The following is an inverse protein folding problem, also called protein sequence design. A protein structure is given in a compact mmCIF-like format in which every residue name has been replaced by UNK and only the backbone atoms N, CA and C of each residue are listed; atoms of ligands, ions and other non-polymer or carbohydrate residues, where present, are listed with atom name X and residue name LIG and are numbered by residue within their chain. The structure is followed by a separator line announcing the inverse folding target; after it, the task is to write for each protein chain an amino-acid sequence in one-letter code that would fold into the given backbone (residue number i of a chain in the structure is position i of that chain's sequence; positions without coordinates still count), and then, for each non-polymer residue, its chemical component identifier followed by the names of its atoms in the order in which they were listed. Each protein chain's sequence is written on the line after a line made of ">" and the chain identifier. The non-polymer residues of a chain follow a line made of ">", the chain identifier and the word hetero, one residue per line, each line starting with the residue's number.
data_IF_644298056850
#
_entry.id   IF_644298056850
#
_cell.length_a   1.000
_cell.length_b   1.000
_cell.length_c   1.000
_cell.angle_alpha   90.00
_cell.angle_beta   90.00
_cell.angle_gamma   90.00
#
_symmetry.space_group_name_H-M   'P 1'
#
loop_
_entity.id
_entity.type
_entity.pdbx_description
1 polymer ?
#
# COMPACT_ATOMS: atom_id res chain seq x y z
N UNK A 1 60.75 16.99 30.86
CA UNK A 1 60.09 15.78 31.18
C UNK A 1 58.66 16.66 31.35
N UNK A 2 57.72 15.55 30.60
CA UNK A 2 56.17 15.38 30.97
C UNK A 2 55.71 14.99 29.85
N UNK A 3 54.74 13.46 30.50
CA UNK A 3 54.86 12.28 30.10
C UNK A 3 53.55 12.55 29.06
N UNK A 4 53.81 11.67 27.73
CA UNK A 4 52.84 11.26 27.20
C UNK A 4 51.70 9.96 27.68
N UNK A 5 50.35 10.60 27.33
CA UNK A 5 49.44 9.26 27.68
C UNK A 5 48.20 9.00 26.53
N UNK A 6 48.91 8.34 25.62
CA UNK A 6 47.33 8.08 25.19
C UNK A 6 46.61 6.77 25.72
N UNK A 7 45.01 6.81 25.87
CA UNK A 7 44.23 6.46 25.76
C UNK A 7 43.40 5.79 24.76
N UNK A 8 43.29 4.22 24.48
CA UNK A 8 42.20 3.96 23.56
C UNK A 8 41.55 2.24 23.75
N UNK A 9 40.07 2.19 23.25
CA UNK A 9 39.42 0.91 23.56
C UNK A 9 39.12 0.67 25.11
N UNK A 10 37.79 0.34 25.08
CA UNK A 10 36.63 -0.12 24.96
C UNK A 10 35.74 -0.20 25.27
N UNK A 11 33.98 -0.05 24.91
CA UNK A 11 33.55 -1.04 24.95
C UNK A 11 31.94 -1.83 25.34
N UNK A 12 31.25 -2.37 24.36
CA UNK A 12 29.62 -2.90 24.98
C UNK A 12 28.44 -1.78 25.30
N UNK A 13 27.79 -1.45 24.38
CA UNK A 13 26.27 -2.22 24.44
C UNK A 13 25.07 -1.83 25.93
N UNK A 14 24.20 -1.27 25.48
CA UNK A 14 23.31 -0.88 26.39
C UNK A 14 21.83 -1.55 25.62
N UNK A 15 21.30 -2.50 25.83
CA UNK A 15 20.03 -2.67 25.61
C UNK A 15 19.09 -1.60 26.12
N UNK A 16 17.99 -1.22 25.02
CA UNK A 16 16.40 -1.10 25.76
C UNK A 16 15.92 0.15 25.47
N UNK A 17 15.11 0.39 24.16
CA UNK A 17 13.41 0.01 24.54
C UNK A 17 12.62 -0.03 23.36
N UNK A 18 11.86 -0.90 23.24
CA UNK A 18 10.96 -1.09 22.36
C UNK A 18 9.71 0.03 22.17
N UNK A 19 10.42 1.00 21.50
CA UNK A 19 9.46 2.44 21.08
C UNK A 19 8.29 1.72 20.44
N UNK A 20 6.80 1.13 20.80
CA UNK A 20 5.77 0.52 19.69
C UNK A 20 5.72 1.93 18.41
N UNK A 21 6.70 0.85 17.28
CA UNK A 21 5.88 1.44 16.19
C UNK A 21 3.98 1.17 16.19
N UNK A 22 3.89 2.05 16.93
CA UNK A 22 2.17 2.60 17.02
C UNK A 22 1.41 1.92 15.91
N UNK A 23 0.73 0.48 15.75
CA UNK A 23 -0.24 0.29 14.97
C UNK A 23 -0.89 1.23 14.96
N UNK A 24 -0.62 1.99 13.80
CA UNK A 24 -1.75 2.54 13.00
C UNK A 24 -2.63 1.77 12.06
N UNK A 25 -3.30 0.64 12.66
CA UNK A 25 -4.65 0.81 12.22
C UNK A 25 -5.33 1.43 11.98
N UNK A 26 -4.91 2.05 10.46
CA UNK A 26 -5.57 3.16 10.04
C UNK A 26 -7.02 3.36 10.61
N UNK A 27 -6.88 4.29 11.13
CA UNK A 27 -8.42 5.10 12.05
C UNK A 27 -8.50 5.23 10.53
N UNK A 28 -9.95 4.18 10.32
CA UNK A 28 -10.65 4.22 8.85
C UNK A 28 -11.54 5.53 8.96
N UNK A 29 -11.17 6.65 7.90
CA UNK A 29 -12.01 7.96 7.65
C UNK A 29 -13.06 7.25 6.94
N UNK A 30 -14.54 7.01 7.07
CA UNK A 30 -14.89 7.51 6.03
C UNK A 30 -14.63 8.06 4.66
N UNK A 31 -14.26 7.82 3.83
CA UNK A 31 -14.19 9.01 2.47
C UNK A 31 -15.01 9.56 2.40
N UNK A 32 -14.74 10.89 1.74
CA UNK A 32 -15.30 11.83 1.34
C UNK A 32 -16.37 11.25 0.04
N UNK A 33 -17.64 11.69 -0.05
CA UNK A 33 -18.62 11.11 -0.95
C UNK A 33 -17.76 11.78 -2.44
N UNK A 34 -17.44 11.22 -3.68
CA UNK A 34 -16.79 11.80 -4.84
C UNK A 34 -15.28 11.61 -4.97
N UNK A 35 -14.15 11.22 -3.99
CA UNK A 35 -12.96 10.97 -4.36
C UNK A 35 -12.79 10.41 -5.56
N UNK A 36 -12.01 10.15 -6.40
CA UNK A 36 -11.76 8.90 -7.28
C UNK A 36 -11.24 7.51 -5.90
N UNK A 37 -11.93 6.88 -6.75
CA UNK A 37 -11.67 5.27 -6.12
C UNK A 37 -12.76 5.03 -4.91
N UNK A 38 -13.31 6.11 -3.90
CA UNK A 38 -14.53 5.56 -2.94
C UNK A 38 -15.42 4.84 -3.97
N UNK A 39 -16.35 4.20 -2.87
CA UNK A 39 -17.21 3.51 -4.03
C UNK A 39 -17.91 4.04 -4.39
N UNK A 40 -18.49 3.96 -5.99
CA UNK A 40 -18.86 4.52 -6.68
C UNK A 40 -18.50 6.13 -6.98
N UNK A 41 -16.84 6.49 -6.46
CA UNK A 41 -16.57 7.22 -7.27
C UNK A 41 -15.71 6.98 -8.84
N UNK A 42 -15.21 8.24 -8.91
CA UNK A 42 -14.44 8.59 -10.77
C UNK A 42 -13.57 7.57 -10.72
N UNK A 43 -13.50 7.26 -12.24
CA UNK A 43 -11.83 6.90 -12.41
C UNK A 43 -10.76 7.45 -12.39
N UNK A 44 -9.58 6.48 -12.07
CA UNK A 44 -8.66 7.39 -12.09
C UNK A 44 -7.25 6.75 -13.48
N UNK A 45 -6.50 7.64 -13.44
CA UNK A 45 -5.47 7.65 -14.30
C UNK A 45 -4.02 8.62 -14.03
N UNK A 46 -3.07 7.96 -13.17
CA UNK A 46 -1.99 8.68 -12.72
C UNK A 46 -0.33 7.96 -12.84
N UNK A 47 0.48 8.64 -12.55
CA UNK A 47 1.84 7.87 -12.12
C UNK A 47 2.20 7.97 -11.43
N UNK A 48 2.45 7.09 -10.66
CA UNK A 48 3.14 6.60 -9.17
C UNK A 48 3.81 6.38 -9.12
N UNK A 49 5.41 6.99 -8.61
CA UNK A 49 6.89 6.45 -8.83
C UNK A 49 7.14 5.55 -9.98
N UNK A 50 6.86 6.53 -10.96
CA UNK A 50 7.21 5.88 -12.60
C UNK A 50 6.57 5.07 -12.58
N UNK A 51 5.71 4.30 -12.53
CA UNK A 51 4.54 3.46 -12.58
C UNK A 51 2.87 3.92 -13.11
N UNK A 52 2.28 3.92 -14.11
CA UNK A 52 1.00 4.03 -14.59
C UNK A 52 0.53 2.95 -14.05
N UNK A 53 -0.89 3.89 -12.61
CA UNK A 53 -1.61 3.26 -12.07
C UNK A 53 -3.06 3.66 -13.07
N UNK A 54 -3.99 2.87 -12.97
CA UNK A 54 -5.33 3.01 -14.00
C UNK A 54 -6.48 2.31 -13.11
N UNK A 55 -7.89 3.29 -12.80
CA UNK A 55 -8.83 2.57 -12.23
C UNK A 55 -9.58 2.83 -12.54
N UNK A 56 -10.48 1.64 -12.65
CA UNK A 56 -12.32 2.01 -13.61
C UNK A 56 -13.37 1.21 -12.70
N UNK A 57 -14.69 1.88 -11.98
CA UNK A 57 -15.63 1.33 -11.36
C UNK A 57 -16.15 0.21 -12.40
N UNK A 58 -16.61 -0.95 -12.08
CA UNK A 58 -17.60 -1.76 -12.52
C UNK A 58 -18.35 -1.99 -12.17
N UNK A 59 -19.30 -1.93 -13.09
CA UNK A 59 -21.13 -1.59 -12.73
C UNK A 59 -21.66 -3.38 -12.88
N UNK A 60 -21.58 -3.57 -11.97
CA UNK A 60 -21.72 -5.24 -11.66
C UNK A 60 -22.83 -5.21 -10.07
N UNK A 61 -23.87 -5.60 -9.48
CA UNK A 61 -23.98 -5.87 -8.57
C UNK A 61 -24.33 -7.05 -8.21
N UNK A 62 -23.49 -8.01 -8.10
CA UNK A 62 -23.00 -9.40 -7.34
C UNK A 62 -22.49 -9.12 -5.64
N UNK A 63 -23.08 -9.33 -4.67
CA UNK A 63 -22.16 -9.06 -3.73
C UNK A 63 -20.90 -10.13 -3.28
N UNK A 64 -20.85 -10.58 -4.26
CA UNK A 64 -19.75 -12.26 -4.53
C UNK A 64 -19.06 -11.80 -5.86
N UNK A 65 -17.71 -10.94 -5.85
CA UNK A 65 -16.91 -11.00 -6.59
C UNK A 65 -16.54 -10.09 -8.11
N UNK A 66 -15.14 -9.57 -8.13
CA UNK A 66 -14.25 -8.92 -7.36
C UNK A 66 -14.40 -7.28 -7.46
N UNK A 67 -15.24 -6.70 -6.58
CA UNK A 67 -14.79 -5.67 -5.64
C UNK A 67 -15.30 -4.18 -6.38
N UNK A 68 -16.01 -3.87 -7.68
CA UNK A 68 -16.45 -2.50 -7.73
C UNK A 68 -15.18 -2.05 -8.77
N UNK A 69 -13.99 -2.53 -8.84
CA UNK A 69 -12.80 -1.74 -9.59
C UNK A 69 -11.87 -2.66 -10.31
N UNK A 70 -12.00 -2.10 -11.32
CA UNK A 70 -10.78 -2.79 -12.44
C UNK A 70 -9.57 -1.97 -12.17
N UNK A 71 -8.64 -2.00 -11.63
CA UNK A 71 -7.42 -2.09 -11.50
C UNK A 71 -6.05 -1.90 -12.05
N UNK A 72 -5.09 -1.34 -12.95
CA UNK A 72 -3.77 -1.68 -13.65
C UNK A 72 -2.69 -1.13 -13.21
N UNK A 73 -1.67 -1.45 -13.40
CA UNK A 73 -0.43 -1.07 -12.56
C UNK A 73 0.35 -1.27 -14.50
N UNK A 74 1.25 -0.25 -14.95
CA UNK A 74 1.58 -0.60 -16.11
C UNK A 74 1.12 -1.15 -17.11
N UNK A 75 -0.17 -1.17 -17.37
CA UNK A 75 -1.65 -2.07 -17.88
C UNK A 75 -1.27 -3.38 -17.41
N UNK A 76 -1.52 -3.77 -16.41
CA UNK A 76 -1.20 -5.13 -15.81
C UNK A 76 -2.64 -5.52 -14.78
N UNK A 77 -3.36 -6.05 -14.91
CA UNK A 77 -4.26 -6.26 -13.97
C UNK A 77 -3.65 -6.11 -12.31
N UNK A 78 -3.86 -5.74 -11.47
CA UNK A 78 -3.87 -5.46 -9.72
C UNK A 78 -5.17 -6.14 -9.33
N UNK A 79 -4.81 -7.57 -8.85
CA UNK A 79 -6.74 -7.63 -7.60
C UNK A 79 -6.35 -7.02 -6.72
N UNK A 80 -7.50 -6.10 -6.31
CA UNK A 80 -8.54 -5.64 -5.87
C UNK A 80 -9.33 -5.91 -5.14
N UNK A 81 -9.27 -5.80 -3.29
CA UNK A 81 -10.15 -6.14 -2.81
C UNK A 81 -10.79 -5.20 -2.04
N UNK A 82 -12.34 -4.99 -1.49
CA UNK A 82 -12.96 -4.17 -0.49
C UNK A 82 -13.26 -5.57 0.25
N UNK A 83 -12.84 -5.22 1.57
CA UNK A 83 -13.17 -5.08 3.00
C UNK A 83 -14.47 -5.40 3.62
N UNK A 84 -14.82 -5.65 4.38
CA UNK A 84 -16.18 -6.01 5.03
C UNK A 84 -16.64 -4.25 5.64
N UNK A 85 -15.05 -3.98 6.67
CA UNK A 85 -14.90 -2.54 6.86
C UNK A 85 -15.00 -1.20 6.12
N UNK A 86 -15.21 -1.52 4.61
CA UNK A 86 -15.00 -0.69 4.05
C UNK A 86 -13.39 -0.33 2.98
N UNK A 87 -12.88 -0.66 3.95
CA UNK A 87 -11.16 -0.89 3.43
C UNK A 87 -10.89 -1.14 2.07
N UNK A 88 -9.96 -1.20 1.43
CA UNK A 88 -9.54 -2.14 0.08
C UNK A 88 -7.91 -2.57 0.64
N UNK A 89 -7.61 -3.78 -0.13
CA UNK A 89 -6.38 -4.62 -0.08
C UNK A 89 -5.93 -4.66 -1.30
N UNK A 90 -4.93 -5.15 -1.45
CA UNK A 90 -4.54 -5.89 -2.99
C UNK A 90 -3.92 -7.22 -2.92
N UNK A 91 -3.77 -8.14 -3.99
CA UNK A 91 -3.03 -9.50 -4.23
C UNK A 91 -1.85 -9.16 -3.66
N UNK A 92 -1.24 -7.87 -4.07
CA UNK A 92 0.27 -7.87 -4.13
C UNK A 92 0.79 -7.60 -2.09
N UNK A 93 -0.20 -6.68 -1.29
CA UNK A 93 -0.06 -6.27 0.10
C UNK A 93 -1.64 -6.80 0.35
N UNK A 94 -1.92 -8.11 0.60
CA UNK A 94 -2.90 -8.62 1.54
C UNK A 94 -3.26 -8.05 2.82
N UNK A 95 -2.31 -7.77 3.58
CA UNK A 95 -2.35 -7.56 4.84
C UNK A 95 -2.62 -6.16 5.34
N UNK A 96 -2.15 -5.46 4.25
CA UNK A 96 -2.20 -4.13 4.21
C UNK A 96 -4.01 -3.76 3.93
N UNK A 97 -4.39 -2.38 4.91
CA UNK A 97 -5.86 -1.87 4.58
C UNK A 97 -5.61 -0.26 4.53
N UNK A 98 -6.34 0.06 3.24
CA UNK A 98 -5.98 1.39 2.71
C UNK A 98 -7.54 1.96 2.67
N UNK A 99 -7.93 2.95 2.62
CA UNK A 99 -9.31 3.76 2.56
C UNK A 99 -9.46 3.89 1.21
N UNK A 100 -9.06 3.68 -0.02
CA UNK A 100 -9.31 3.91 -1.45
C UNK A 100 -8.77 2.66 -2.19
N UNK A 101 -9.18 2.06 -3.65
CA UNK A 101 -8.52 1.43 -4.62
C UNK A 101 -7.05 2.36 -4.67
N UNK A 102 -7.35 3.34 -5.05
CA UNK A 102 -6.01 3.93 -5.75
C UNK A 102 -4.87 3.80 -4.72
N UNK A 103 -5.04 4.14 -3.50
CA UNK A 103 -4.51 3.91 -2.47
C UNK A 103 -3.93 2.58 -2.44
N UNK A 104 -4.55 1.55 -1.94
CA UNK A 104 -4.29 0.39 -2.31
C UNK A 104 -3.13 -0.22 -3.59
N UNK A 105 -3.56 0.43 -4.62
CA UNK A 105 -2.97 0.28 -5.77
C UNK A 105 -1.23 1.09 -5.80
N UNK A 106 -1.40 2.20 -5.30
CA UNK A 106 -0.11 3.31 -4.69
C UNK A 106 0.46 2.37 -3.75
N UNK A 107 0.32 1.19 -2.18
CA UNK A 107 0.88 0.17 -1.18
C UNK A 107 1.28 -0.86 -2.43
N UNK A 108 0.48 -1.48 -3.60
CA UNK A 108 1.18 -2.64 -4.61
C UNK A 108 2.34 -2.20 -5.44
N UNK A 109 2.51 -1.38 -5.56
CA UNK A 109 3.55 -0.60 -6.67
C UNK A 109 4.78 -0.30 -5.22
N UNK A 110 4.72 0.40 -4.08
CA UNK A 110 5.62 0.51 -3.03
C UNK A 110 6.26 -0.98 -3.04
N UNK A 111 5.54 -1.49 -3.04
CA UNK A 111 5.62 -3.50 -2.39
C UNK A 111 6.47 -3.93 -3.36
N UNK A 112 5.88 -3.79 -5.02
CA UNK A 112 6.75 -4.79 -5.84
C UNK A 112 8.04 -4.33 -6.50
N UNK A 113 8.52 -3.48 -5.73
CA UNK A 113 9.76 -2.47 -5.68
C UNK A 113 10.19 -2.25 -6.66
N UNK A 114 11.28 -1.80 -7.39
CA UNK A 114 12.36 -2.05 -8.65
C UNK A 114 12.36 -2.90 -9.35
N UNK A 115 11.94 -2.87 -10.67
CA UNK A 115 12.02 -4.03 -11.99
C UNK A 115 11.05 -5.18 -11.89
N UNK A 116 10.00 -5.21 -10.94
CA UNK A 116 8.75 -6.26 -10.97
C UNK A 116 7.92 -5.68 -11.70
N UNK A 117 7.17 -6.76 -11.98
CA UNK A 117 5.97 -6.47 -12.70
C UNK A 117 4.88 -7.66 -12.00
N UNK A 118 3.41 -7.26 -12.48
CA UNK A 118 2.38 -8.24 -11.79
C UNK A 118 2.09 -9.12 -13.17
N UNK A 119 2.55 -10.23 -12.67
CA UNK A 119 2.40 -11.58 -13.65
C UNK A 119 0.74 -11.79 -13.67
N UNK A 120 0.39 -11.60 -15.95
CA UNK A 120 -0.98 -11.32 -16.28
C UNK A 120 -1.63 -11.85 -15.66
N UNK A 121 -1.95 -12.79 -14.92
CA UNK A 121 -2.96 -14.19 -14.80
C UNK A 121 -4.21 -13.59 -14.17
N UNK A 122 -4.65 -13.31 -15.03
CA UNK A 122 -6.33 -13.66 -14.63
C UNK A 122 -6.85 -15.03 -14.38
N UNK A 123 -7.19 -14.46 -13.04
CA UNK A 123 -8.47 -16.06 -12.69
C UNK A 123 -9.79 -15.63 -13.03
#
# INVERSE_FOLDING_TARGET
>A
MSRRRLIAVAGTAVLGAAGAFRGLSGRYFPPDEGQPGAPGGPAFDETYRGRRIQGEPTTGGAAHGPHGWRVTVDGKPLGVMRRADGSYLSMVDHYGSYGTPLAAARGAVDELGEGQALGGLLH
#
